data_IF_782576326654
#
_entry.id   IF_782576326654
#
_cell.length_a   1.000
_cell.length_b   1.000
_cell.length_c   1.000
_cell.angle_alpha   90.00
_cell.angle_beta   90.00
_cell.angle_gamma   90.00
#
_symmetry.space_group_name_H-M   'P 1'
#
loop_
_entity.id
_entity.type
_entity.pdbx_description
1 polymer ?
#
# COMPACT_ATOMS: atom_id res chain seq x y z
N UNK A 1 -8.23 -17.52 3.97
CA UNK A 1 -7.20 -16.65 4.62
C UNK A 1 -6.54 -15.22 3.79
N UNK A 2 -6.87 -15.40 2.65
CA UNK A 2 -6.11 -13.97 1.95
C UNK A 2 -6.93 -13.02 1.88
N UNK A 3 -8.53 -13.02 1.95
CA UNK A 3 -9.35 -11.87 2.51
C UNK A 3 -9.03 -11.37 4.12
N UNK A 4 -8.50 -12.56 5.34
CA UNK A 4 -8.47 -12.10 6.11
C UNK A 4 -6.69 -11.16 6.37
N UNK A 5 -6.20 -11.44 5.66
CA UNK A 5 -5.03 -10.80 5.52
C UNK A 5 -4.93 -9.16 4.90
N UNK A 6 -6.00 -9.46 3.77
CA UNK A 6 -6.36 -8.30 3.32
C UNK A 6 -6.89 -7.25 4.39
N UNK A 7 -7.43 -8.09 4.96
CA UNK A 7 -8.00 -6.65 5.94
C UNK A 7 -7.36 -6.70 7.21
N UNK A 8 -6.63 -7.25 7.39
CA UNK A 8 -5.55 -6.47 8.63
C UNK A 8 -4.40 -5.80 8.19
N UNK A 9 -4.25 -6.15 6.37
CA UNK A 9 -3.05 -5.46 5.66
C UNK A 9 -3.72 -4.09 5.68
N UNK A 10 -4.85 -3.84 4.84
CA UNK A 10 -5.62 -2.26 5.04
C UNK A 10 -5.76 -1.92 6.44
N UNK A 11 -6.05 -2.95 7.47
CA UNK A 11 -6.43 -1.97 8.50
C UNK A 11 -5.30 -1.19 9.00
N UNK A 12 -4.17 -2.04 8.86
CA UNK A 12 -2.90 -1.68 9.15
C UNK A 12 -2.05 -0.36 9.02
N UNK A 13 -2.62 -0.50 7.19
CA UNK A 13 -2.54 0.92 6.36
C UNK A 13 -3.15 2.24 6.76
N UNK A 14 -4.44 1.85 6.96
CA UNK A 14 -5.37 2.98 7.31
C UNK A 14 -5.16 3.65 8.92
N UNK A 15 -4.22 2.73 9.69
CA UNK A 15 -3.72 3.10 11.12
C UNK A 15 -2.82 3.92 10.54
N UNK A 16 -1.97 3.83 9.88
CA UNK A 16 -0.79 4.51 9.32
C UNK A 16 -1.20 5.55 8.73
N UNK A 17 -2.38 6.20 7.94
CA UNK A 17 -2.65 7.58 7.67
C UNK A 17 -3.26 8.38 8.24
N UNK A 18 -4.38 7.52 9.36
CA UNK A 18 -5.18 8.06 10.37
C UNK A 18 -3.93 8.55 11.13
N UNK A 19 -2.81 8.12 11.84
CA UNK A 19 -1.99 7.97 13.35
C UNK A 19 -0.66 9.08 12.16
N UNK A 20 -0.66 9.49 11.09
CA UNK A 20 0.60 10.39 10.61
C UNK A 20 1.40 11.17 11.40
N UNK A 21 0.88 11.55 12.01
CA UNK A 21 0.88 12.41 13.29
C UNK A 21 2.07 12.13 14.36
N UNK A 22 1.32 10.78 14.57
CA UNK A 22 2.06 10.33 15.95
C UNK A 22 3.10 9.96 15.16
N UNK A 23 3.31 9.61 13.80
CA UNK A 23 4.69 8.63 13.28
C UNK A 23 5.16 9.60 12.99
N UNK A 24 4.94 10.87 12.79
CA UNK A 24 6.55 12.15 12.73
C UNK A 24 6.84 12.59 13.61
N UNK A 25 5.37 12.34 14.88
CA UNK A 25 6.53 12.63 16.28
C UNK A 25 7.32 11.98 16.85
N UNK A 26 7.32 10.79 16.44
CA UNK A 26 8.22 9.56 16.57
C UNK A 26 9.37 9.48 16.23
N UNK A 27 9.25 9.61 14.45
CA UNK A 27 10.41 9.06 13.38
C UNK A 27 10.96 10.90 13.14
N UNK A 28 9.87 12.03 13.03
CA UNK A 28 10.72 13.22 12.95
C UNK A 28 10.69 13.29 11.33
N UNK A 29 10.96 14.59 10.90
CA UNK A 29 10.76 14.92 9.63
C UNK A 29 12.04 14.43 8.63
N UNK A 30 11.35 14.06 7.46
CA UNK A 30 12.38 13.46 6.54
C UNK A 30 12.93 14.52 5.34
N UNK A 31 14.28 14.65 5.03
CA UNK A 31 14.74 15.34 4.31
C UNK A 31 13.84 15.49 3.01
N UNK A 32 13.92 14.25 2.30
CA UNK A 32 13.49 13.85 1.23
C UNK A 32 12.12 14.32 0.97
N UNK A 33 11.08 14.03 2.02
CA UNK A 33 9.70 14.34 2.19
C UNK A 33 9.73 16.28 2.08
N UNK A 34 10.42 16.68 3.01
CA UNK A 34 10.40 18.21 2.89
C UNK A 34 10.86 19.00 1.73
N UNK A 35 11.85 17.99 1.20
CA UNK A 35 12.21 18.73 -0.14
C UNK A 35 11.48 18.97 -1.37
N UNK A 36 10.55 17.24 -1.30
CA UNK A 36 9.85 17.16 -2.68
C UNK A 36 8.41 17.82 -2.43
N UNK A 37 7.63 17.75 -0.87
CA UNK A 37 6.25 17.39 -0.45
C UNK A 37 5.73 18.70 0.63
N UNK A 38 6.96 19.33 0.76
CA UNK A 38 7.20 20.61 1.87
C UNK A 38 6.09 21.48 1.74
N UNK A 39 5.20 21.77 0.68
CA UNK A 39 4.10 22.55 0.50
C UNK A 39 2.94 22.41 1.93
N UNK A 40 2.73 21.10 2.35
CA UNK A 40 1.85 20.87 3.38
C UNK A 40 2.45 19.94 4.58
N UNK A 41 4.19 20.27 5.18
CA UNK A 41 4.38 20.01 5.85
C UNK A 41 4.70 18.15 5.39
N UNK A 42 5.99 17.98 4.26
CA UNK A 42 5.80 17.43 3.26
C UNK A 42 5.89 15.87 4.26
N UNK A 43 6.73 15.94 5.12
CA UNK A 43 6.97 14.57 6.13
C UNK A 43 5.65 13.98 6.58
N UNK A 44 4.72 14.56 6.71
CA UNK A 44 2.92 14.11 7.34
C UNK A 44 2.53 13.71 6.17
N UNK A 45 2.43 14.51 5.09
CA UNK A 45 2.01 13.77 3.83
C UNK A 45 2.68 12.45 3.63
N UNK A 46 3.87 12.74 3.60
CA UNK A 46 4.77 11.33 3.11
C UNK A 46 4.35 9.86 3.42
N UNK A 47 3.93 10.35 5.32
CA UNK A 47 3.54 9.27 5.76
C UNK A 47 2.31 8.91 5.86
N UNK A 48 1.30 9.70 5.07
CA UNK A 48 -0.09 9.12 5.00
C UNK A 48 0.47 8.57 3.23
N UNK A 49 1.13 9.07 2.34
CA UNK A 49 1.25 8.15 1.43
C UNK A 49 1.81 6.62 1.14
N UNK A 50 2.43 6.42 2.44
CA UNK A 50 2.94 5.54 2.89
C UNK A 50 2.18 4.30 3.17
N UNK A 51 1.11 4.90 4.13
CA UNK A 51 0.03 4.02 4.60
C UNK A 51 -1.17 3.78 3.39
N UNK A 52 -1.37 4.97 2.57
CA UNK A 52 -2.17 4.66 1.48
C UNK A 52 -1.63 3.67 -0.24
N UNK A 53 0.05 3.81 0.11
CA UNK A 53 0.93 2.74 -0.46
C UNK A 53 0.28 1.33 -0.55
N UNK A 54 0.33 1.18 0.75
CA UNK A 54 0.01 -0.28 1.73
C UNK A 54 -1.39 -0.67 1.73
N UNK A 55 -2.38 0.23 1.56
CA UNK A 55 -3.56 -0.17 1.57
C UNK A 55 -3.68 -0.73 -0.14
N UNK A 56 -3.18 -0.24 -1.09
CA UNK A 56 -3.36 -0.27 -2.31
C UNK A 56 -2.48 -1.61 -2.50
N UNK A 57 -1.47 -1.85 -2.16
CA UNK A 57 -0.80 -3.52 -2.35
C UNK A 57 -1.65 -4.24 -1.74
N UNK A 58 -2.54 -4.35 -0.38
CA UNK A 58 -3.24 -5.53 0.00
C UNK A 58 -4.79 -5.42 -1.00
N UNK A 59 -5.37 -4.20 -1.51
CA UNK A 59 -5.95 -4.53 -2.41
C UNK A 59 -5.92 -5.16 -3.59
N UNK A 60 -5.03 -4.81 -3.90
CA UNK A 60 -4.26 -5.99 -5.17
C UNK A 60 -4.20 -7.12 -4.84
N UNK A 61 -3.68 -7.83 -3.86
CA UNK A 61 -3.61 -8.60 -3.40
C UNK A 61 -4.87 -9.60 -3.19
N UNK A 62 -6.04 -8.78 -2.79
CA UNK A 62 -7.38 -9.43 -2.55
C UNK A 62 -7.67 -9.78 -3.85
N UNK A 63 -7.42 -9.11 -4.72
CA UNK A 63 -8.16 -9.02 -6.17
C UNK A 63 -8.24 -9.87 -7.06
N UNK A 64 -7.09 -10.75 -6.57
CA UNK A 64 -6.39 -12.22 -7.42
C UNK A 64 -6.40 -11.74 -8.41
N UNK A 65 -5.71 -10.38 -8.98
CA UNK A 65 -5.40 -9.88 -10.18
C UNK A 65 -4.00 -10.26 -10.79
N UNK A 66 -3.03 -10.90 -9.96
CA UNK A 66 -2.22 -11.56 -10.49
C UNK A 66 -2.14 -12.85 -9.94
N UNK A 67 -2.98 -13.70 -9.47
CA UNK A 67 -3.68 -15.06 -10.32
C UNK A 67 -3.77 -15.07 -11.22
N UNK A 68 -4.70 -14.24 -11.64
CA UNK A 68 -5.58 -13.97 -13.29
C UNK A 68 -4.79 -14.25 -14.06
N UNK A 69 -3.44 -13.10 -14.37
CA UNK A 69 -3.10 -12.69 -15.15
C UNK A 69 -1.52 -13.86 -15.41
N UNK A 70 -1.37 -14.28 -14.28
CA UNK A 70 -0.60 -15.78 -14.90
C UNK A 70 -1.32 -16.85 -15.24
N UNK A 71 -2.47 -16.82 -14.30
CA UNK A 71 -3.70 -18.53 -15.62
C UNK A 71 -3.95 -17.31 -16.97
N UNK A 72 -4.10 -16.80 -17.28
CA UNK A 72 -3.82 -15.46 -18.38
C UNK A 72 -3.17 -16.00 -19.51
N UNK A 73 -1.59 -15.68 -19.18
CA UNK A 73 -0.61 -16.11 -19.62
C UNK A 73 0.04 -17.18 -19.67
N UNK A 74 -0.45 -18.19 -18.97
CA UNK A 74 0.15 -19.35 -19.19
C UNK A 74 -1.28 -20.52 -19.67
N UNK A 75 -2.30 -19.93 -20.17
CA UNK A 75 -3.57 -20.51 -20.15
C UNK A 75 -3.51 -21.42 -21.27
N UNK A 76 -2.31 -20.79 -22.78
CA UNK A 76 -2.55 -21.45 -24.04
C UNK A 76 -0.99 -22.77 -23.19
N UNK A 77 -0.61 -22.65 -22.02
CA UNK A 77 0.50 -23.92 -22.13
C UNK A 77 -0.22 -24.88 -21.51
N UNK A 78 -1.06 -24.84 -20.76
CA UNK A 78 -2.06 -25.86 -19.94
C UNK A 78 -3.05 -26.61 -20.61
N UNK A 79 -2.77 -26.25 -21.94
CA UNK A 79 -3.31 -27.29 -23.41
C UNK A 79 -4.84 -26.91 -23.49
N UNK A 80 -4.76 -25.61 -23.92
CA UNK A 80 -6.80 -25.44 -24.67
C UNK A 80 -6.92 -26.13 -26.22
N UNK A 81 -7.85 -27.13 -25.66
CA UNK A 81 -9.09 -27.12 -26.82
C UNK A 81 -9.88 -26.73 -26.07
#
# INVERSE_FOLDING_TARGET
MRYIVTIIGVAIGALIVVKSEKLYNIFGAIPWAEQHLGAEGGSRLFYKLIGLAIIFIFLFYVSGFLQDIVIFIFRPLFGGR
#
